data_IF_724631408285
#
_entry.id   IF_724631408285
#
_cell.length_a   1.000
_cell.length_b   1.000
_cell.length_c   1.000
_cell.angle_alpha   90.00
_cell.angle_beta   90.00
_cell.angle_gamma   90.00
#
_symmetry.space_group_name_H-M   'P 1'
#
loop_
_entity.id
_entity.type
_entity.pdbx_description
1 polymer ?
#
# COMPACT_ATOMS: atom_id res chain seq x y z
N UNK A 1 25.76 17.59 26.85
CA UNK A 1 24.56 16.38 26.32
C UNK A 1 25.17 16.17 24.72
N UNK A 2 25.32 15.31 24.55
CA UNK A 2 26.19 15.04 23.43
C UNK A 2 25.12 14.98 21.96
N UNK A 3 25.26 15.59 21.35
CA UNK A 3 24.59 15.66 19.79
C UNK A 3 23.94 14.29 19.24
N UNK A 4 23.36 13.58 19.54
CA UNK A 4 22.67 12.13 18.66
C UNK A 4 22.61 12.89 17.28
N UNK A 5 24.10 12.36 16.16
CA UNK A 5 24.17 12.17 14.99
C UNK A 5 23.30 11.50 14.11
N UNK A 6 21.87 11.86 13.68
CA UNK A 6 21.21 11.26 12.69
C UNK A 6 21.95 11.23 11.70
N UNK A 7 21.82 9.84 11.07
CA UNK A 7 22.41 9.18 10.06
C UNK A 7 21.47 8.63 9.12
N UNK A 8 20.72 9.07 7.68
CA UNK A 8 20.01 8.93 6.87
C UNK A 8 20.23 7.13 6.76
N UNK A 9 19.63 6.26 6.71
CA UNK A 9 19.57 4.90 5.95
C UNK A 9 18.62 4.79 5.35
N UNK A 10 18.89 3.69 4.16
CA UNK A 10 18.39 3.59 2.79
C UNK A 10 18.39 1.50 2.96
N UNK A 11 16.97 1.07 2.71
CA UNK A 11 17.06 -0.27 2.82
C UNK A 11 16.21 -0.45 1.17
N UNK A 12 16.34 -1.44 1.21
CA UNK A 12 15.82 -2.64 -0.01
C UNK A 12 15.84 -4.33 0.21
N UNK A 13 14.29 -4.75 -0.75
CA UNK A 13 14.63 -6.06 -0.13
C UNK A 13 15.82 -7.07 0.12
N UNK A 14 17.07 -6.87 -0.16
CA UNK A 14 18.20 -7.21 -0.33
C UNK A 14 18.98 -7.22 0.83
N UNK A 15 18.65 -5.21 1.37
CA UNK A 15 20.00 -5.28 2.24
C UNK A 15 19.04 -4.27 2.80
N UNK A 16 18.33 -4.49 4.31
CA UNK A 16 17.64 -4.35 5.04
C UNK A 16 17.81 -4.31 6.75
N UNK A 17 17.64 -3.58 7.75
CA UNK A 17 18.24 -3.86 9.72
C UNK A 17 16.54 -4.52 9.79
N UNK A 18 16.92 -5.65 10.46
CA UNK A 18 15.32 -6.18 11.30
C UNK A 18 14.73 -5.56 12.18
N UNK A 19 14.01 -5.31 12.25
CA UNK A 19 13.22 -4.56 13.04
C UNK A 19 12.28 -5.34 14.05
N UNK A 20 11.43 -4.71 15.02
CA UNK A 20 10.60 -5.85 15.57
C UNK A 20 9.38 -4.89 15.20
N UNK A 21 8.29 -5.33 15.70
CA UNK A 21 6.88 -4.38 15.97
C UNK A 21 7.51 -3.57 17.77
N UNK A 22 7.06 -2.47 17.29
CA UNK A 22 6.96 -1.34 18.73
C UNK A 22 5.57 -0.89 18.90
N UNK A 23 5.05 -1.21 19.90
CA UNK A 23 3.69 -0.70 20.16
C UNK A 23 4.15 0.34 21.26
N UNK A 24 3.05 1.60 21.44
CA UNK A 24 3.16 2.83 22.04
C UNK A 24 2.07 3.09 23.18
N UNK A 25 2.71 3.13 24.54
CA UNK A 25 1.39 3.47 25.30
C UNK A 25 0.96 1.68 25.76
N UNK A 26 1.89 0.71 25.37
CA UNK A 26 1.18 -0.90 25.53
C UNK A 26 -0.47 -1.19 24.59
N UNK A 27 -0.61 -0.46 24.17
CA UNK A 27 -2.14 -0.22 23.24
C UNK A 27 -1.40 -0.63 22.13
N UNK A 28 -1.97 -1.98 21.67
CA UNK A 28 -1.90 -2.33 20.14
C UNK A 28 -2.36 -1.24 19.11
N UNK A 29 -3.22 -0.76 19.12
CA UNK A 29 -4.16 -0.03 18.44
C UNK A 29 -2.76 1.10 17.72
N UNK A 30 -1.84 1.51 18.65
CA UNK A 30 -0.82 2.52 18.23
C UNK A 30 0.16 1.61 18.30
N UNK A 31 0.51 0.49 17.08
CA UNK A 31 1.62 -0.32 16.93
C UNK A 31 1.95 0.68 16.02
N UNK A 32 3.25 0.80 16.35
CA UNK A 32 4.12 1.33 14.97
C UNK A 32 5.82 0.53 14.85
N UNK A 33 5.50 -0.07 13.57
CA UNK A 33 6.60 -0.24 12.86
C UNK A 33 7.30 -1.74 12.91
N UNK A 34 6.85 -2.24 12.15
CA UNK A 34 8.39 -3.29 11.13
C UNK A 34 8.91 -2.24 10.23
N UNK A 35 9.87 -3.43 9.59
CA UNK A 35 10.28 -3.36 8.67
C UNK A 35 9.70 -3.89 7.44
N UNK A 36 9.16 -2.50 6.68
CA UNK A 36 8.71 -3.12 5.96
C UNK A 36 8.99 -3.73 4.39
N UNK A 37 10.31 -3.91 4.49
CA UNK A 37 11.26 -4.41 3.64
C UNK A 37 11.29 -5.94 4.11
N UNK A 38 11.41 -6.26 5.75
CA UNK A 38 11.47 -7.55 6.25
C UNK A 38 10.00 -8.25 5.80
N UNK A 39 8.75 -7.36 6.43
CA UNK A 39 7.79 -8.10 6.26
C UNK A 39 7.87 -7.82 4.50
N UNK A 40 7.84 -7.60 3.31
CA UNK A 40 7.31 -7.94 1.99
C UNK A 40 8.43 -9.46 1.83
N UNK A 41 9.52 -9.48 2.18
CA UNK A 41 10.43 -10.53 2.10
C UNK A 41 9.37 -11.92 2.38
N UNK A 42 9.23 -11.93 3.13
CA UNK A 42 8.31 -13.14 4.12
C UNK A 42 6.74 -13.25 3.80
N UNK A 43 6.06 -11.96 3.01
CA UNK A 43 5.10 -12.17 2.21
C UNK A 43 5.10 -12.37 0.97
N UNK A 44 3.34 -13.45 1.01
CA UNK A 44 2.97 -13.60 -0.69
C UNK A 44 2.97 -12.29 -1.30
N UNK A 45 3.05 -12.74 -2.74
CA UNK A 45 2.90 -11.35 -3.93
C UNK A 45 1.04 -10.72 -3.22
N UNK A 46 1.61 -9.40 -3.19
CA UNK A 46 -0.07 -8.05 -3.16
C UNK A 46 -0.48 -8.96 -1.50
N UNK A 47 0.06 -9.48 -1.32
CA UNK A 47 -0.68 -9.54 0.51
C UNK A 47 -0.48 -8.26 1.05
N UNK A 48 -1.60 -7.61 1.37
CA UNK A 48 -1.57 -6.44 2.09
C UNK A 48 -1.33 -6.54 3.71
N UNK A 49 -0.14 -6.58 4.12
CA UNK A 49 0.22 -6.69 5.54
C UNK A 49 0.56 -5.40 6.10
N UNK A 50 -0.54 -5.15 7.41
CA UNK A 50 -0.41 -3.76 8.16
C UNK A 50 1.26 -4.04 8.73
N UNK A 51 2.24 -3.23 8.56
CA UNK A 51 3.17 -2.64 9.18
C UNK A 51 3.60 -1.24 10.60
N UNK A 52 2.30 -0.24 9.80
CA UNK A 52 2.08 0.77 11.11
C UNK A 52 0.40 1.20 11.13
N UNK A 53 0.41 1.65 11.90
CA UNK A 53 -0.67 1.99 12.33
C UNK A 53 -0.92 3.19 13.74
N UNK A 54 -1.98 3.08 13.51
CA UNK A 54 -2.54 4.66 14.70
C UNK A 54 -4.29 4.88 14.63
N UNK A 55 -4.74 5.44 15.57
CA UNK A 55 -6.37 5.13 16.06
C UNK A 55 -7.23 5.45 14.10
N UNK A 56 -6.09 5.99 13.28
CA UNK A 56 -6.52 6.47 12.65
C UNK A 56 -6.57 6.51 11.04
N UNK A 57 -4.75 6.06 11.12
CA UNK A 57 -4.43 5.91 9.69
C UNK A 57 -3.90 4.18 9.94
N UNK A 58 -3.72 3.36 8.47
CA UNK A 58 -3.39 2.03 8.46
C UNK A 58 -1.93 1.94 7.87
N UNK A 59 -0.82 2.06 8.01
CA UNK A 59 0.11 1.84 6.65
C UNK A 59 0.44 0.34 6.50
N UNK A 60 0.05 -0.04 5.44
CA UNK A 60 0.67 -1.57 4.74
C UNK A 60 1.76 -1.55 3.85
N UNK A 61 2.36 -2.55 4.08
CA UNK A 61 3.26 -3.06 2.84
C UNK A 61 2.86 -4.04 1.89
N UNK A 62 3.41 -3.93 0.54
CA UNK A 62 2.42 -4.93 -0.52
C UNK A 62 4.62 -5.54 -1.04
N UNK A 63 4.45 -6.82 -0.97
CA UNK A 63 5.25 -7.58 -2.17
C UNK A 63 4.89 -7.45 -3.46
N UNK A 64 5.31 -6.61 -4.14
CA UNK A 64 4.93 -6.27 -5.84
C UNK A 64 5.92 -7.26 -6.15
N UNK A 65 4.84 -8.44 -7.08
CA UNK A 65 5.69 -9.30 -7.52
C UNK A 65 4.58 -10.36 -8.61
N UNK A 66 4.65 -10.30 -10.02
CA UNK A 66 3.60 -10.50 -10.68
C UNK A 66 2.81 -9.47 -11.39
N UNK A 67 1.19 -10.14 -11.41
CA UNK A 67 0.12 -9.27 -11.51
C UNK A 67 -0.95 -9.28 -10.45
N UNK A 68 -1.03 -8.25 -9.67
CA UNK A 68 -2.40 -7.81 -8.53
C UNK A 68 -3.66 -8.46 -9.24
N UNK A 69 -4.21 -8.86 -7.90
CA UNK A 69 -5.88 -8.65 -8.45
C UNK A 69 -5.96 -7.10 -8.66
N UNK A 70 -7.98 -6.84 -9.40
CA UNK A 70 -8.25 -5.76 -9.32
C UNK A 70 -8.66 -5.23 -7.78
N UNK A 71 -8.03 -3.80 -7.78
CA UNK A 71 -8.75 -3.28 -6.04
C UNK A 71 -9.50 -1.95 -6.70
N UNK A 72 -10.33 -1.53 -5.70
CA UNK A 72 -11.15 0.08 -5.67
C UNK A 72 -11.55 0.08 -4.07
N UNK A 73 -11.13 1.66 -4.42
CA UNK A 73 -11.53 1.96 -3.08
C UNK A 73 -12.85 3.20 -2.82
N UNK A 74 -13.59 3.50 -1.76
CA UNK A 74 -14.44 4.39 -1.88
C UNK A 74 -14.00 5.74 -1.64
N UNK A 75 -12.56 5.86 -1.15
CA UNK A 75 -11.61 6.84 -0.89
C UNK A 75 -10.38 7.08 -1.37
N UNK A 76 -9.83 8.03 -1.90
CA UNK A 76 -8.16 7.92 -2.20
C UNK A 76 -7.61 7.20 -1.60
N UNK A 77 -6.77 6.87 -2.09
CA UNK A 77 -5.45 5.94 -1.87
C UNK A 77 -4.01 6.50 -2.21
N UNK A 78 -2.92 5.95 -1.47
CA UNK A 78 -1.94 5.94 -2.86
C UNK A 78 -0.79 5.24 -2.54
N UNK A 79 -0.40 4.63 -3.79
CA UNK A 79 0.37 3.93 -3.53
C UNK A 79 2.65 4.72 -3.82
N UNK A 80 3.24 4.06 -2.85
CA UNK A 80 4.53 4.71 -2.90
C UNK A 80 5.37 3.24 -3.11
N UNK A 81 6.25 3.69 -3.93
CA UNK A 81 7.65 2.16 -4.11
C UNK A 81 8.27 2.78 -3.57
N UNK A 82 9.07 1.62 -2.63
CA UNK A 82 10.00 1.62 -1.72
C UNK A 82 11.29 0.99 -2.34
N UNK A 83 10.75 0.33 -2.77
CA UNK A 83 12.12 -1.10 -4.12
C UNK A 83 11.61 -1.61 -5.52
N UNK A 84 12.18 -1.77 -5.98
CA UNK A 84 12.20 -2.06 -7.81
C UNK A 84 11.05 -1.16 -8.76
N UNK A 85 10.43 -1.54 -9.46
CA UNK A 85 9.58 -1.04 -10.67
C UNK A 85 8.15 -1.61 -10.40
N UNK A 86 6.85 -0.65 -10.72
CA UNK A 86 5.46 -1.03 -10.62
C UNK A 86 4.84 -0.52 -11.59
N UNK A 87 4.13 -1.32 -12.50
CA UNK A 87 3.69 -0.70 -13.51
C UNK A 87 2.08 -0.28 -12.59
N UNK A 88 1.26 0.84 -12.50
CA UNK A 88 -0.22 0.46 -12.23
C UNK A 88 -0.85 1.24 -12.95
N UNK A 89 -2.33 0.36 -13.26
CA UNK A 89 -3.38 0.19 -14.17
C UNK A 89 -4.43 0.83 -13.67
N UNK A 90 -5.22 1.89 -14.36
CA UNK A 90 -5.95 2.29 -13.95
C UNK A 90 -7.32 2.28 -14.78
N UNK A 91 -8.40 1.95 -14.01
CA UNK A 91 -9.79 2.14 -15.04
C UNK A 91 -10.90 2.03 -14.24
N UNK A 92 -11.68 4.01 -14.95
CA UNK A 92 -12.57 4.43 -13.82
C UNK A 92 -13.71 3.51 -14.57
N UNK A 93 -14.69 2.94 -12.90
CA UNK A 93 -15.23 1.97 -12.96
C UNK A 93 -16.56 2.73 -12.40
N UNK A 94 -17.83 2.27 -13.79
CA UNK A 94 -19.32 2.30 -14.02
C UNK A 94 -19.90 2.23 -13.28
N UNK A 95 -20.90 2.81 -13.03
CA UNK A 95 -22.01 2.52 -12.07
C UNK A 95 -22.56 1.43 -11.86
N UNK A 96 -22.44 0.46 -12.94
CA UNK A 96 -22.88 -0.95 -12.49
C UNK A 96 -22.06 -1.87 -11.87
N UNK A 97 -20.96 -1.55 -11.74
CA UNK A 97 -19.71 -2.28 -10.52
C UNK A 97 -20.40 -1.58 -9.35
N UNK A 98 -20.21 -3.10 -8.57
CA UNK A 98 -19.83 -2.97 -6.78
C UNK A 98 -19.56 -1.66 -6.71
N UNK A 99 -19.29 -0.69 -6.59
CA UNK A 99 -18.25 0.46 -5.37
C UNK A 99 -18.66 0.21 -4.24
N UNK A 100 -17.81 0.42 -3.40
CA UNK A 100 -17.00 -0.16 -2.37
C UNK A 100 -18.43 1.03 -1.48
N UNK A 101 -19.09 0.15 -0.80
CA UNK A 101 -19.67 0.95 0.45
C UNK A 101 -18.77 2.27 0.98
N UNK A 102 -19.21 3.41 0.79
CA UNK A 102 -18.37 4.55 1.67
C UNK A 102 -17.97 4.20 3.16
N UNK A 103 -18.77 3.50 3.66
CA UNK A 103 -18.26 2.78 5.04
C UNK A 103 -17.67 1.95 5.50
N UNK A 104 -17.11 1.05 4.17
CA UNK A 104 -15.85 0.33 4.64
C UNK A 104 -14.20 0.86 4.25
N UNK A 105 -13.79 0.93 5.02
CA UNK A 105 -12.54 1.11 5.47
C UNK A 105 -11.18 0.55 4.49
N UNK A 106 -10.47 0.37 3.37
CA UNK A 106 -9.45 -0.13 2.63
C UNK A 106 -10.17 -0.37 1.40
N UNK A 107 -8.90 -1.18 0.48
CA UNK A 107 -9.68 -1.50 -0.98
C UNK A 107 -10.37 -2.81 -1.07
N UNK A 108 -11.35 -3.02 -1.36
CA UNK A 108 -11.74 -4.14 -2.05
C UNK A 108 -11.49 -4.92 -3.20
N UNK A 109 -11.68 -6.39 -3.16
CA UNK A 109 -11.57 -6.52 -4.62
C UNK A 109 -12.22 -6.07 -6.07
N UNK A 110 -12.09 -5.87 -7.08
CA UNK A 110 -13.35 -6.01 -7.96
C UNK A 110 -13.16 -7.52 -8.61
N UNK A 111 -14.53 -7.67 -8.68
CA UNK A 111 -14.97 -9.46 -9.32
C UNK A 111 -14.49 -9.74 -10.76
N UNK A 112 -13.39 -9.88 -11.59
CA UNK A 112 -13.72 -10.48 -13.10
C UNK A 112 -12.68 -8.72 -13.51
N UNK A 113 -12.81 -8.81 -14.76
CA UNK A 113 -12.28 -7.35 -15.69
C UNK A 113 -12.82 -6.65 -15.34
N UNK A 114 -12.43 -5.24 -14.62
CA UNK A 114 -13.11 -3.69 -14.90
C UNK A 114 -13.69 -3.15 -16.04
N UNK A 115 -14.97 -3.58 -16.09
CA UNK A 115 -15.80 -2.61 -16.87
C UNK A 115 -15.91 -0.98 -16.47
N UNK A 116 -14.92 -0.32 -18.12
CA UNK A 116 -15.37 1.28 -17.59
C UNK A 116 -13.97 1.61 -18.42
N UNK A 117 -13.68 2.92 -18.22
CA UNK A 117 -13.20 3.92 -19.14
C UNK A 117 -11.99 3.95 -18.63
N UNK A 118 -11.05 3.13 -19.66
CA UNK A 118 -9.37 2.96 -19.33
C UNK A 118 -8.78 4.36 -19.30
N UNK A 119 -8.10 4.73 -18.24
CA UNK A 119 -7.67 5.80 -17.58
C UNK A 119 -6.09 5.80 -17.64
N UNK A 120 -5.75 4.60 -18.03
CA UNK A 120 -3.95 4.35 -18.59
C UNK A 120 -3.68 3.91 -17.57
N UNK A 121 -1.67 3.86 -17.89
CA UNK A 121 -1.15 3.41 -16.87
C UNK A 121 0.13 4.07 -16.56
N UNK A 122 0.90 3.66 -15.14
CA UNK A 122 2.33 4.78 -15.20
C UNK A 122 3.27 3.58 -14.84
N UNK A 123 4.48 3.69 -14.55
CA UNK A 123 5.55 3.19 -13.87
C UNK A 123 5.85 3.79 -13.30
N UNK A 124 6.31 3.34 -12.12
CA UNK A 124 6.68 4.15 -10.86
C UNK A 124 7.83 2.86 -10.37
N UNK A 125 8.87 3.72 -10.34
CA UNK A 125 10.05 3.17 -9.69
C UNK A 125 10.29 3.62 -7.85
N UNK A 126 11.54 3.15 -7.03
CA UNK A 126 11.53 3.51 -6.18
C UNK A 126 11.58 5.59 -6.06
N UNK A 127 11.00 5.39 -4.60
CA UNK A 127 10.30 6.75 -4.72
C UNK A 127 9.40 8.13 -5.54
N UNK A 128 8.63 7.05 -6.27
CA UNK A 128 7.65 7.67 -6.90
C UNK A 128 6.41 6.98 -6.46
N UNK A 129 5.43 8.24 -5.95
CA UNK A 129 4.00 8.14 -5.93
C UNK A 129 2.92 8.13 -7.02
N UNK A 130 2.17 6.72 -6.35
CA UNK A 130 0.51 7.17 -7.29
C UNK A 130 -0.67 7.73 -6.52
N UNK A 131 -0.91 8.41 -6.81
CA UNK A 131 -2.72 8.49 -6.71
C UNK A 131 -3.56 7.64 -7.03
N UNK A 132 -4.56 6.89 -6.36
CA UNK A 132 -5.59 6.21 -6.62
C UNK A 132 -6.86 6.53 -6.22
N UNK A 133 -7.36 7.15 -7.28
CA UNK A 133 -8.48 7.62 -7.21
C UNK A 133 -9.70 6.92 -6.32
N UNK A 134 -10.71 7.55 -5.81
CA UNK A 134 -11.68 6.77 -5.03
C UNK A 134 -12.84 6.42 -6.52
N UNK A 135 -13.36 5.35 -6.30
CA UNK A 135 -14.29 4.73 -7.56
C UNK A 135 -13.48 4.71 -8.80
N UNK A 136 -12.52 3.70 -8.68
CA UNK A 136 -11.21 3.55 -9.72
C UNK A 136 -10.74 2.45 -9.43
N UNK A 137 -10.66 1.29 -10.51
CA UNK A 137 -9.80 0.56 -10.04
C UNK A 137 -8.44 0.47 -10.47
N UNK A 138 -7.79 -0.09 -10.22
CA UNK A 138 -6.07 -0.52 -10.25
C UNK A 138 -5.90 -1.48 -9.79
N UNK A 139 -4.74 -2.05 -10.46
CA UNK A 139 -4.17 -3.14 -10.38
C UNK A 139 -2.60 -2.89 -10.43
N UNK A 140 -1.94 -3.42 -10.03
CA UNK A 140 0.03 -3.43 -9.63
C UNK A 140 0.28 -4.65 -10.71
N UNK A 141 1.57 -4.29 -11.35
CA UNK A 141 2.20 -4.74 -12.04
C UNK A 141 3.57 -5.05 -11.79
N UNK A 142 4.73 -5.97 -11.75
CA UNK A 142 6.06 -5.87 -11.43
C UNK A 142 6.48 -7.16 -11.91
N UNK A 143 7.60 -6.96 -12.64
CA UNK A 143 8.57 -7.73 -13.52
C UNK A 143 9.46 -8.90 -12.44
N UNK A 144 9.60 -7.88 -11.37
CA UNK A 144 10.63 -8.43 -10.36
C UNK A 144 10.06 -8.14 -9.28
N UNK A 145 10.80 -9.14 -7.96
CA UNK A 145 10.22 -8.39 -6.56
C UNK A 145 10.06 -7.18 -6.36
N UNK A 146 9.44 -6.27 -5.57
CA UNK A 146 9.50 -4.74 -5.15
C UNK A 146 9.05 -4.86 -3.47
N UNK A 147 8.69 -3.97 -3.47
CA UNK A 147 7.92 -3.45 -2.23
C UNK A 147 7.47 -1.70 -2.64
N UNK A 148 6.29 -1.99 -2.39
CA UNK A 148 5.03 -0.65 -2.13
C UNK A 148 4.64 -0.57 -1.04
N UNK A 149 4.73 0.55 -0.57
CA UNK A 149 3.50 0.70 0.95
C UNK A 149 2.26 1.68 -0.12
N UNK A 150 0.84 1.20 0.70
CA UNK A 150 -0.07 1.68 0.54
C UNK A 150 -0.57 2.53 1.59
N UNK A 151 -1.52 3.26 1.86
CA UNK A 151 -1.99 3.92 2.62
C UNK A 151 -3.61 3.78 2.80
N UNK A 152 -4.56 2.90 3.62
CA UNK A 152 -5.94 2.75 3.82
C UNK A 152 -6.15 4.05 4.88
N UNK A 153 -6.82 5.09 4.53
CA UNK A 153 -7.84 6.33 5.40
C UNK A 153 -8.68 5.33 6.19
N UNK A 154 -8.59 5.28 7.50
CA UNK A 154 -9.96 4.97 8.60
C UNK A 154 -10.24 6.21 8.47
N UNK A 155 -11.82 6.55 8.14
CA UNK A 155 -12.69 7.20 8.16
C UNK A 155 -12.76 8.07 9.86
N UNK A 156 -12.53 9.13 10.23
CA UNK A 156 -12.92 9.23 12.04
C UNK A 156 -14.76 8.95 11.43
N UNK A 157 -14.98 8.21 12.91
CA UNK A 157 -16.36 8.27 13.29
C UNK A 157 -16.14 9.70 14.44
N UNK A 158 -16.77 10.84 13.57
CA UNK A 158 -17.13 11.96 14.28
C UNK A 158 -18.29 11.79 14.80
#
# INVERSE_FOLDING_TARGET
MSAVAYKTRFGSLQNYEKGGVQTISDDVKNYAFSNCFEIATKSKPYEKVVFGQNQIYVLETLRAEGQSPWFTCAHDEFALVMDGEVDVHLVKIGTSQAVPDENKNGAILVEGTPQGQKMGWMKLKRGHQALLPKNTAYQFRSAQPGVEIGRASCRERV
#
